data_IF_605801496194
#
_entry.id   IF_605801496194
#
_cell.length_a   1.000
_cell.length_b   1.000
_cell.length_c   1.000
_cell.angle_alpha   90.00
_cell.angle_beta   90.00
_cell.angle_gamma   90.00
#
_symmetry.space_group_name_H-M   'P 1'
#
loop_
_entity.id
_entity.type
_entity.pdbx_description
1 polymer ?
#
# COMPACT_ATOMS: atom_id res chain seq x y z
N UNK A 1 0.32 5.39 -7.81
CA UNK A 1 1.47 6.66 -7.26
C UNK A 1 1.46 6.40 -6.16
N UNK A 2 2.13 6.00 -5.14
CA UNK A 2 2.21 6.25 -3.56
C UNK A 2 3.37 7.30 -3.25
N UNK A 3 2.93 8.48 -3.34
CA UNK A 3 3.91 9.58 -2.69
C UNK A 3 3.79 9.17 -1.02
N UNK A 4 4.97 8.92 -1.20
CA UNK A 4 6.13 9.29 0.74
C UNK A 4 5.26 9.86 1.16
N UNK A 5 4.51 9.65 2.32
CA UNK A 5 3.77 10.34 2.59
C UNK A 5 3.85 12.31 2.71
N UNK A 6 3.26 12.72 1.71
CA UNK A 6 3.38 14.00 1.49
C UNK A 6 3.68 14.86 2.66
N UNK A 7 2.72 14.60 3.76
CA UNK A 7 2.76 15.01 5.35
C UNK A 7 4.34 14.41 6.07
N UNK A 8 5.29 14.81 5.47
CA UNK A 8 6.56 15.47 6.31
C UNK A 8 6.02 15.71 7.85
N UNK A 9 5.96 14.58 8.81
CA UNK A 9 5.57 15.69 10.52
C UNK A 9 6.39 16.70 10.54
N UNK A 10 5.55 17.83 10.12
CA UNK A 10 5.67 19.72 10.12
C UNK A 10 6.98 19.73 10.53
N UNK A 11 6.56 18.92 12.08
CA UNK A 11 7.66 19.09 13.17
C UNK A 11 8.07 17.33 13.95
N UNK A 12 9.54 17.26 13.22
CA UNK A 12 10.24 16.00 13.82
C UNK A 12 10.77 17.01 15.43
N UNK A 13 9.74 16.35 16.53
CA UNK A 13 10.73 17.17 17.83
C UNK A 13 11.96 15.97 18.31
N UNK A 14 13.29 16.61 19.18
CA UNK A 14 13.96 15.39 19.58
C UNK A 14 14.63 14.94 18.65
N UNK A 15 15.74 14.03 19.25
CA UNK A 15 16.52 12.90 18.40
C UNK A 15 16.97 13.38 17.05
N UNK A 16 17.56 14.54 17.20
CA UNK A 16 18.47 15.11 16.34
C UNK A 16 19.78 14.49 16.15
N UNK A 17 20.56 14.45 17.52
CA UNK A 17 21.82 13.55 17.71
C UNK A 17 22.06 12.41 17.06
N UNK A 18 20.58 11.75 17.45
CA UNK A 18 20.49 10.17 17.19
C UNK A 18 20.15 10.34 15.10
N UNK A 19 19.37 11.28 14.73
CA UNK A 19 19.53 11.22 13.67
C UNK A 19 20.66 11.92 12.40
N UNK A 20 21.77 12.33 13.53
CA UNK A 20 23.00 12.79 12.76
C UNK A 20 24.09 11.51 13.17
N UNK A 21 23.60 10.76 14.07
CA UNK A 21 24.65 9.57 13.95
C UNK A 21 24.05 8.87 12.91
N UNK A 22 23.13 8.57 13.04
CA UNK A 22 22.56 6.88 11.94
C UNK A 22 22.60 7.55 10.79
N UNK A 23 22.64 9.00 10.42
CA UNK A 23 22.99 9.60 9.12
C UNK A 23 24.69 9.54 9.04
N UNK A 24 25.49 9.67 9.61
CA UNK A 24 26.98 9.22 9.49
C UNK A 24 26.85 8.04 9.58
N UNK A 25 26.78 7.00 10.20
CA UNK A 25 26.92 5.49 10.06
C UNK A 25 26.41 5.00 8.89
N UNK A 26 25.29 5.79 8.89
CA UNK A 26 24.99 5.21 7.06
C UNK A 26 25.55 5.32 5.72
N UNK A 27 26.04 6.66 5.80
CA UNK A 27 26.79 7.33 5.09
C UNK A 27 28.57 7.26 4.69
N UNK A 28 29.15 6.80 5.66
CA UNK A 28 30.34 6.62 6.06
C UNK A 28 30.82 4.72 5.83
N UNK A 29 31.69 4.86 4.67
CA UNK A 29 31.84 3.57 4.43
C UNK A 29 32.29 2.78 6.15
N UNK A 30 32.13 2.04 6.24
CA UNK A 30 32.84 1.14 7.27
C UNK A 30 33.77 0.04 7.16
N UNK A 31 34.47 0.05 6.04
CA UNK A 31 35.50 -0.67 5.47
C UNK A 31 35.71 -0.71 4.41
N UNK A 32 36.50 -2.23 3.80
CA UNK A 32 36.78 -2.07 2.92
C UNK A 32 35.61 -3.02 1.84
N UNK A 33 35.01 -3.51 2.57
CA UNK A 33 33.56 -4.79 1.84
C UNK A 33 32.66 -4.09 1.43
N UNK A 34 32.21 -4.39 0.23
CA UNK A 34 31.29 -4.23 -0.82
C UNK A 34 29.70 -4.12 -0.03
N UNK A 35 29.80 -4.18 1.60
CA UNK A 35 28.62 -4.53 2.56
C UNK A 35 27.45 -3.74 2.64
N UNK A 36 26.59 -3.08 2.65
CA UNK A 36 25.56 -1.83 2.90
C UNK A 36 25.74 -1.82 4.53
N UNK A 37 25.62 -0.76 5.13
CA UNK A 37 25.83 -0.55 6.54
C UNK A 37 24.61 -0.52 7.19
N UNK A 38 24.37 -1.66 7.74
CA UNK A 38 23.28 -1.48 8.84
C UNK A 38 22.69 -1.36 10.23
N UNK A 39 22.03 -0.34 10.45
CA UNK A 39 21.17 -0.03 11.80
C UNK A 39 20.52 -0.54 12.10
N UNK A 40 19.71 -1.08 13.58
CA UNK A 40 19.30 -1.59 14.19
C UNK A 40 18.72 -0.79 15.24
N UNK A 41 16.80 -0.49 14.95
CA UNK A 41 16.15 0.65 16.11
C UNK A 41 15.85 -0.31 16.63
N UNK A 42 16.16 0.01 17.87
CA UNK A 42 15.53 -0.92 19.24
C UNK A 42 14.70 0.14 19.94
N UNK A 43 12.98 -0.11 20.10
CA UNK A 43 12.36 0.80 21.04
C UNK A 43 11.31 0.25 20.86
N UNK A 44 10.36 0.10 21.92
CA UNK A 44 8.97 0.20 22.42
C UNK A 44 8.02 0.55 21.40
N UNK A 45 7.07 -0.13 21.26
CA UNK A 45 5.73 0.57 20.33
C UNK A 45 5.46 1.95 20.64
N UNK A 46 4.65 2.45 19.82
CA UNK A 46 4.69 4.34 20.13
C UNK A 46 6.28 4.83 20.30
N UNK A 47 6.96 4.13 20.79
CA UNK A 47 8.34 5.37 20.46
C UNK A 47 8.89 5.73 19.11
N UNK A 48 8.42 5.58 18.07
CA UNK A 48 8.41 6.50 17.00
C UNK A 48 9.33 6.22 16.20
N UNK A 49 10.11 4.93 15.94
CA UNK A 49 10.53 3.92 15.28
C UNK A 49 10.48 4.01 13.52
N UNK A 50 9.09 4.12 12.95
CA UNK A 50 8.70 4.34 11.67
C UNK A 50 8.86 5.87 11.15
N UNK A 51 8.86 6.83 12.40
CA UNK A 51 9.45 8.53 12.37
C UNK A 51 10.37 8.24 12.29
N UNK A 52 11.62 7.74 13.00
CA UNK A 52 12.79 8.21 12.68
C UNK A 52 13.53 7.85 11.22
N UNK A 53 12.52 6.47 11.06
CA UNK A 53 13.32 5.97 9.39
C UNK A 53 12.75 6.76 8.52
N UNK A 54 11.09 7.58 8.43
CA UNK A 54 11.05 8.55 7.63
C UNK A 54 12.10 9.93 7.47
N UNK A 55 11.71 10.30 8.79
CA UNK A 55 12.55 11.61 8.95
C UNK A 55 14.38 11.47 8.24
N UNK A 56 14.64 10.14 8.47
CA UNK A 56 16.28 9.79 7.72
C UNK A 56 16.25 9.68 6.37
N UNK A 57 14.85 9.32 6.23
CA UNK A 57 14.79 9.41 4.05
C UNK A 57 14.38 10.61 3.87
N UNK A 58 13.76 11.53 4.64
CA UNK A 58 13.77 12.54 4.14
C UNK A 58 15.12 13.53 3.93
N UNK A 59 15.71 13.53 5.01
CA UNK A 59 16.66 14.46 5.11
C UNK A 59 18.05 13.67 3.84
N UNK A 60 18.19 12.65 3.97
CA UNK A 60 19.19 11.69 2.84
C UNK A 60 18.69 12.14 1.32
N UNK A 61 17.32 11.83 1.56
CA UNK A 61 16.62 12.28 -0.16
C UNK A 61 16.95 13.76 -0.70
N UNK A 62 17.17 15.01 0.21
CA UNK A 62 18.08 16.10 0.16
C UNK A 62 18.86 16.33 -0.15
N UNK A 63 19.90 15.45 0.37
CA UNK A 63 21.56 14.95 -0.04
C UNK A 63 21.66 14.26 -1.08
N UNK A 64 20.81 13.97 -1.79
CA UNK A 64 20.73 12.61 -3.00
C UNK A 64 21.44 11.31 -2.98
N UNK A 65 21.49 11.16 -1.54
CA UNK A 65 22.30 9.89 -1.24
C UNK A 65 21.60 8.50 -0.69
N UNK A 66 19.78 8.50 -1.38
CA UNK A 66 18.66 7.37 -1.38
C UNK A 66 19.27 6.26 -2.35
N UNK A 67 20.57 6.86 -2.89
CA UNK A 67 20.43 5.93 -4.33
C UNK A 67 19.56 5.91 -5.22
N UNK A 68 19.69 5.21 -6.32
CA UNK A 68 18.35 4.94 -7.50
C UNK A 68 16.80 4.72 -6.73
N UNK A 69 16.03 5.42 -6.67
CA UNK A 69 14.51 5.03 -6.82
C UNK A 69 14.44 4.38 -7.47
N UNK A 70 13.56 2.88 -7.43
CA UNK A 70 12.60 2.54 -8.07
C UNK A 70 11.09 2.35 -7.86
N UNK A 71 10.20 3.30 -8.24
CA UNK A 71 8.99 3.12 -8.17
C UNK A 71 8.33 2.16 -8.38
N UNK A 72 7.91 0.74 -7.52
CA UNK A 72 7.12 0.48 -8.01
C UNK A 72 5.89 0.55 -8.76
N UNK A 73 5.92 -0.51 -9.90
CA UNK A 73 4.33 0.20 -10.91
C UNK A 73 3.20 -1.12 -10.10
N UNK A 74 2.33 -0.68 -10.52
CA UNK A 74 1.02 -0.96 -10.28
C UNK A 74 1.17 -2.66 -11.44
N UNK A 75 0.22 -3.66 -10.76
CA UNK A 75 0.43 -4.65 -10.91
C UNK A 75 -0.85 -5.14 -11.80
N UNK A 76 -1.29 -3.73 -12.59
CA UNK A 76 -2.23 -3.81 -13.55
C UNK A 76 -2.26 -4.49 -15.28
N UNK A 77 -1.05 -4.76 -15.32
CA UNK A 77 -0.30 -5.18 -16.70
C UNK A 77 1.17 -6.08 -16.32
N UNK A 78 1.14 -6.21 -15.21
CA UNK A 78 2.24 -7.30 -14.09
C UNK A 78 2.10 -7.89 -13.39
N UNK A 79 1.38 -8.98 -13.41
CA UNK A 79 1.15 -10.36 -12.43
C UNK A 79 -0.22 -9.88 -11.72
N UNK A 80 -1.08 -9.35 -12.04
CA UNK A 80 -2.15 -8.58 -11.00
C UNK A 80 -3.49 -9.67 -11.77
N UNK A 81 -3.27 -10.02 -12.55
CA UNK A 81 -4.38 -11.22 -12.89
C UNK A 81 -3.84 -12.28 -12.32
N UNK A 82 -2.56 -12.33 -12.72
CA UNK A 82 -1.97 -14.30 -11.99
C UNK A 82 -2.27 -13.82 -10.28
N UNK A 83 -2.29 -13.36 -9.69
CA UNK A 83 -2.31 -13.09 -8.55
C UNK A 83 -3.73 -13.32 -7.85
N UNK A 84 -4.65 -12.65 -8.66
CA UNK A 84 -5.99 -12.89 -8.26
C UNK A 84 -6.87 -14.05 -8.45
N UNK A 85 -6.50 -15.06 -9.72
CA UNK A 85 -6.61 -16.20 -9.84
C UNK A 85 -5.85 -17.09 -9.60
N UNK A 86 -4.65 -17.01 -9.17
CA UNK A 86 -3.54 -18.53 -8.33
C UNK A 86 -4.34 -19.54 -7.66
N UNK A 87 -5.57 -19.20 -7.00
CA UNK A 87 -6.35 -20.56 -6.64
C UNK A 87 -7.52 -21.35 -7.67
N UNK A 88 -7.73 -20.75 -8.85
CA UNK A 88 -7.78 -21.51 -9.66
C UNK A 88 -7.72 -22.50 -10.45
N UNK A 89 -8.53 -23.77 -10.99
CA UNK A 89 -8.11 -24.43 -12.15
C UNK A 89 -7.50 -23.60 -13.22
N UNK A 90 -6.90 -24.10 -14.24
CA UNK A 90 -7.30 -23.87 -15.53
C UNK A 90 -8.18 -23.82 -16.67
N UNK A 91 -9.14 -24.25 -16.45
CA UNK A 91 -10.09 -24.09 -17.07
C UNK A 91 -11.06 -23.03 -16.60
N UNK A 92 -10.81 -22.79 -15.03
CA UNK A 92 -11.37 -21.60 -14.71
C UNK A 92 -11.33 -19.90 -15.16
N UNK A 93 -9.87 -20.31 -14.85
CA UNK A 93 -8.85 -19.69 -15.55
C UNK A 93 -9.28 -19.05 -16.98
N UNK A 94 -8.97 -19.19 -18.13
CA UNK A 94 -9.37 -19.45 -19.13
C UNK A 94 -11.03 -19.00 -19.38
N UNK A 95 -11.77 -19.60 -18.64
CA UNK A 95 -13.60 -18.72 -18.52
C UNK A 95 -13.47 -17.31 -17.74
N UNK A 96 -12.66 -17.16 -17.31
CA UNK A 96 -12.46 -15.75 -16.17
C UNK A 96 -11.64 -14.81 -16.35
N UNK A 97 -11.01 -15.22 -17.57
CA UNK A 97 -10.30 -13.93 -17.68
C UNK A 97 -10.16 -12.35 -17.85
N UNK A 98 -11.38 -12.01 -18.48
CA UNK A 98 -11.95 -10.75 -18.87
C UNK A 98 -12.50 -10.28 -17.57
N UNK A 99 -13.10 -11.27 -17.01
CA UNK A 99 -13.79 -10.69 -15.48
C UNK A 99 -12.86 -9.87 -14.35
N UNK A 100 -11.55 -11.24 -14.19
CA UNK A 100 -10.58 -10.97 -13.66
C UNK A 100 -9.79 -9.61 -13.71
N UNK A 101 -9.65 -9.77 -15.27
CA UNK A 101 -8.94 -8.13 -15.47
C UNK A 101 -9.74 -7.31 -15.43
N UNK A 102 -11.07 -6.78 -15.34
CA UNK A 102 -12.05 -5.78 -14.97
C UNK A 102 -12.01 -5.75 -13.63
N UNK A 103 -11.93 -7.07 -12.57
CA UNK A 103 -11.54 -6.85 -11.18
C UNK A 103 -10.13 -5.66 -10.71
N UNK A 104 -8.93 -6.59 -11.34
CA UNK A 104 -7.62 -5.86 -11.65
C UNK A 104 -7.44 -4.53 -11.81
N UNK A 105 -8.20 -3.93 -12.88
CA UNK A 105 -9.03 -2.70 -13.43
C UNK A 105 -9.31 -2.20 -12.74
N UNK A 106 -10.54 -2.61 -11.68
CA UNK A 106 -11.22 -1.60 -10.91
C UNK A 106 -10.66 -1.20 -9.46
N UNK A 107 -9.54 -2.35 -9.16
CA UNK A 107 -8.70 -2.33 -7.88
C UNK A 107 -7.45 -1.39 -7.80
N UNK A 108 -7.56 -0.62 -9.05
CA UNK A 108 -6.33 0.09 -9.13
C UNK A 108 -5.10 -0.57 -9.74
N UNK A 109 -5.44 -2.03 -9.67
CA UNK A 109 -3.65 -3.00 -9.64
C UNK A 109 -3.09 -3.08 -8.52
N UNK A 110 -3.69 -2.89 -7.23
CA UNK A 110 -3.02 -2.68 -6.10
C UNK A 110 -2.60 -3.75 -5.33
N UNK A 111 -1.51 -4.34 -5.37
CA UNK A 111 -1.25 -5.74 -4.91
C UNK A 111 -2.22 -6.16 -3.95
N UNK A 112 -1.83 -5.51 -2.48
CA UNK A 112 -3.18 -5.78 -1.68
C UNK A 112 -4.13 -6.05 -1.84
N UNK A 113 -4.67 -5.39 -2.45
CA UNK A 113 -6.96 -5.14 -2.79
C UNK A 113 -6.90 -6.29 -3.47
N UNK A 114 -5.95 -6.62 -4.87
CA UNK A 114 -5.95 -7.71 -5.46
C UNK A 114 -6.00 -9.11 -4.61
N UNK A 115 -4.95 -9.42 -3.52
CA UNK A 115 -4.63 -10.18 -2.61
C UNK A 115 -5.84 -10.53 -1.78
N UNK A 116 -6.76 -9.54 -1.27
CA UNK A 116 -7.95 -9.40 -0.19
C UNK A 116 -9.24 -10.01 -1.57
N UNK A 117 -9.07 -9.50 -2.40
CA UNK A 117 -10.44 -9.87 -3.44
C UNK A 117 -10.41 -11.51 -3.81
N UNK A 118 -9.45 -12.06 -3.82
CA UNK A 118 -8.67 -12.69 -4.37
C UNK A 118 -9.12 -14.14 -2.60
N UNK A 119 -8.61 -13.12 -1.97
CA UNK A 119 -9.24 -14.31 -0.34
C UNK A 119 -10.35 -14.29 -0.29
N UNK A 120 -11.16 -13.46 -0.29
CA UNK A 120 -12.59 -13.50 -0.32
C UNK A 120 -13.58 -14.10 -0.93
N UNK A 121 -13.24 -14.04 -2.47
CA UNK A 121 -13.85 -14.75 -3.48
C UNK A 121 -13.73 -16.34 -2.90
N UNK A 122 -11.97 -16.45 -3.35
CA UNK A 122 -12.20 -18.18 -2.49
C UNK A 122 -12.93 -18.36 -1.06
N UNK A 123 -12.61 -17.53 0.11
CA UNK A 123 -13.49 -18.16 1.35
C UNK A 123 -15.04 -18.20 1.00
N UNK A 124 -15.81 -17.27 0.24
CA UNK A 124 -17.17 -17.10 0.53
C UNK A 124 -17.94 -18.15 -1.08
N UNK A 125 -16.77 -18.65 -1.57
CA UNK A 125 -17.04 -19.58 -3.29
C UNK A 125 -17.91 -18.60 -4.06
N UNK A 126 -17.30 -17.93 -4.00
CA UNK A 126 -18.35 -16.88 -5.18
C UNK A 126 -17.77 -16.53 -6.57
N UNK A 127 -18.29 -16.32 -7.88
CA UNK A 127 -17.78 -16.37 -8.71
C UNK A 127 -17.42 -14.80 -8.79
N UNK A 128 -16.46 -14.69 -10.24
CA UNK A 128 -15.84 -13.08 -10.33
C UNK A 128 -16.67 -11.93 -10.68
N UNK A 129 -18.17 -12.31 -11.40
CA UNK A 129 -18.99 -11.37 -11.62
C UNK A 129 -19.67 -11.12 -10.36
N UNK A 130 -19.88 -12.35 -9.34
CA UNK A 130 -20.76 -11.89 -8.16
C UNK A 130 -20.25 -11.12 -7.10
N UNK A 131 -18.68 -11.03 -6.86
CA UNK A 131 -17.85 -10.31 -6.10
C UNK A 131 -17.89 -9.13 -7.09
N UNK A 132 -17.70 -8.84 -8.12
CA UNK A 132 -17.85 -7.12 -8.83
C UNK A 132 -19.41 -6.68 -8.22
N UNK A 133 -20.44 -7.35 -8.39
CA UNK A 133 -22.00 -7.15 -7.94
C UNK A 133 -21.63 -6.59 -6.33
N UNK A 134 -21.38 -7.25 -5.94
CA UNK A 134 -20.71 -6.81 -4.48
C UNK A 134 -20.30 -5.74 -3.88
N UNK A 135 -18.88 -5.90 -4.42
CA UNK A 135 -17.92 -5.10 -4.41
C UNK A 135 -18.42 -3.18 -4.74
N UNK A 136 -19.30 -3.35 -5.82
CA UNK A 136 -20.11 -1.90 -6.70
C UNK A 136 -21.00 -1.20 -5.45
N UNK A 137 -21.96 -2.45 -4.78
CA UNK A 137 -22.91 -2.13 -3.99
C UNK A 137 -21.95 -1.36 -2.76
N UNK A 138 -20.90 -2.15 -2.03
CA UNK A 138 -20.40 -1.66 -1.11
C UNK A 138 -19.37 -0.69 -1.32
N UNK A 139 -19.18 -0.30 -2.08
CA UNK A 139 -18.18 0.94 -2.80
C UNK A 139 -18.97 2.02 -2.88
N UNK A 140 -20.65 2.03 -3.29
CA UNK A 140 -21.77 2.89 -3.08
C UNK A 140 -21.72 3.13 -1.70
N UNK A 141 -22.04 2.55 -0.77
CA UNK A 141 -22.41 2.47 0.50
C UNK A 141 -21.23 3.04 1.24
N UNK A 142 -19.83 2.49 1.20
CA UNK A 142 -18.80 3.87 1.80
C UNK A 142 -18.63 4.84 1.60
N UNK A 143 -18.78 5.18 -0.17
CA UNK A 143 -19.00 6.71 -0.73
C UNK A 143 -19.86 7.34 -0.01
N UNK A 144 -20.79 6.76 0.25
CA UNK A 144 -21.86 7.96 1.22
C UNK A 144 -21.23 8.10 2.56
N UNK A 145 -20.69 7.16 3.37
CA UNK A 145 -20.63 7.62 4.52
C UNK A 145 -19.11 8.71 4.77
N UNK A 146 -18.02 8.13 3.55
CA UNK A 146 -17.11 9.07 4.01
C UNK A 146 -17.48 10.00 3.17
N UNK A 147 -18.28 10.58 2.49
CA UNK A 147 -18.62 11.94 2.23
C UNK A 147 -19.17 12.72 3.19
N UNK A 148 -19.40 12.09 4.47
CA UNK A 148 -20.36 12.81 5.55
C UNK A 148 -19.06 12.95 6.57
N UNK A 149 -18.09 11.94 6.91
CA UNK A 149 -17.67 12.10 7.57
C UNK A 149 -15.50 12.85 7.62
N UNK A 150 -15.19 12.48 6.76
CA UNK A 150 -13.76 12.71 5.89
C UNK A 150 -13.64 13.63 4.80
N UNK A 151 -14.95 14.82 4.61
CA UNK A 151 -14.70 15.95 3.57
C UNK A 151 -13.30 16.39 4.07
N UNK A 152 -12.90 16.72 5.21
CA UNK A 152 -11.88 17.60 5.35
C UNK A 152 -10.43 17.18 5.17
N UNK A 153 -10.63 15.85 4.81
CA UNK A 153 -8.95 14.98 4.70
C UNK A 153 -9.07 14.54 3.31
N UNK A 154 -10.24 14.28 2.49
CA UNK A 154 -10.12 14.58 1.36
C UNK A 154 -9.44 15.82 0.31
N UNK A 155 -9.56 16.97 1.06
CA UNK A 155 -9.17 18.04 0.27
C UNK A 155 -7.59 18.22 0.07
N UNK A 156 -6.40 17.24 0.62
CA UNK A 156 -5.24 17.04 0.92
C UNK A 156 -4.74 16.15 -0.15
N UNK A 157 -5.28 15.23 -0.73
CA UNK A 157 -4.87 14.29 -1.78
C UNK A 157 -5.59 14.92 -3.50
N UNK A 158 -4.69 14.70 -4.77
CA UNK A 158 -5.58 14.93 -6.21
C UNK A 158 -5.61 13.45 -6.90
N UNK A 159 -6.05 12.83 -7.23
CA UNK A 159 -6.35 12.34 -8.30
C UNK A 159 -6.38 10.94 -8.28
N UNK A 160 -5.92 10.42 -9.02
CA UNK A 160 -5.72 8.43 -8.74
C UNK A 160 -5.81 7.76 -8.14
N UNK A 161 -4.53 8.32 -6.90
CA UNK A 161 -3.95 8.07 -5.18
C UNK A 161 -5.36 8.09 -4.56
N UNK A 162 -6.13 9.17 -4.01
CA UNK A 162 -7.56 9.25 -3.93
C UNK A 162 -8.65 7.29 -4.23
N UNK A 163 -8.47 7.33 -5.85
CA UNK A 163 -9.43 6.13 -6.22
C UNK A 163 -8.83 4.41 -6.05
N UNK A 164 -7.12 4.88 -6.01
CA UNK A 164 -6.17 3.52 -5.52
C UNK A 164 -6.65 3.21 -3.63
N UNK A 165 -6.60 4.50 -2.96
CA UNK A 165 -6.71 4.14 -1.73
C UNK A 165 -8.03 3.97 -1.19
N UNK A 166 -9.69 4.11 -1.83
CA UNK A 166 -10.42 3.66 -2.11
C UNK A 166 -10.88 2.49 -2.33
N UNK A 167 -10.03 2.04 -3.43
CA UNK A 167 -10.30 0.40 -3.68
C UNK A 167 -9.65 -0.38 -2.80
N UNK A 168 -8.74 0.23 -2.00
CA UNK A 168 -8.26 -0.83 -0.54
C UNK A 168 -8.93 -1.13 -0.01
N UNK A 169 -9.36 0.46 0.62
CA UNK A 169 -9.90 0.44 2.12
C UNK A 169 -11.34 -0.12 1.58
N UNK A 170 -12.44 -0.07 0.72
CA UNK A 170 -13.54 -0.99 0.46
C UNK A 170 -13.03 -2.13 0.62
N UNK A 171 -11.96 -2.79 -0.58
CA UNK A 171 -11.57 -4.20 0.37
C UNK A 171 -11.64 -4.58 1.28
N UNK A 172 -11.05 -3.83 2.18
CA UNK A 172 -10.39 -3.85 3.59
C UNK A 172 -11.70 -4.12 4.89
N UNK A 173 -12.80 -3.21 3.89
CA UNK A 173 -14.07 -3.22 5.04
C UNK A 173 -14.64 -4.41 4.92
N UNK A 174 -14.88 -4.79 3.32
CA UNK A 174 -15.27 -6.04 3.12
C UNK A 174 -14.76 -7.00 4.38
N UNK A 175 -13.62 -7.49 3.62
CA UNK A 175 -12.77 -8.34 5.05
C UNK A 175 -12.74 -8.61 6.33
N UNK A 176 -13.50 -7.15 6.87
CA UNK A 176 -12.97 -6.92 8.11
C UNK A 176 -14.47 -7.25 8.59
N UNK A 177 -15.58 -6.76 7.91
CA UNK A 177 -16.52 -6.91 8.37
C UNK A 177 -17.08 -8.24 8.71
N UNK A 178 -16.34 -9.40 7.86
CA UNK A 178 -16.43 -11.11 7.72
C UNK A 178 -15.47 -11.33 8.83
N UNK A 179 -14.70 -10.70 9.71
CA UNK A 179 -13.99 -11.37 10.87
C UNK A 179 -14.76 -11.31 11.47
N UNK A 180 -15.13 -9.95 12.15
CA UNK A 180 -16.02 -9.76 13.12
C UNK A 180 -17.41 -10.92 12.87
N UNK A 181 -17.65 -11.41 12.25
CA UNK A 181 -18.88 -12.68 12.03
C UNK A 181 -18.31 -13.49 12.54
#
# INVERSE_FOLDING_TARGET
YYHVPHIAVSRFFGRQGLIAELQKFLLEPQGQDDKPNVAVLQALGGQGKSQIALELCRRLRKVSLLGRHFQVPSMMNDGGLELLLRDMSAKEIESSRADGEEIVRRLGGLALAIEQAAAYISFNRMTLPEFMDEYEKKKAEVLKYIREELWEYQKLREGSEQNEAFNAFTTWEMSFEQVER
#
